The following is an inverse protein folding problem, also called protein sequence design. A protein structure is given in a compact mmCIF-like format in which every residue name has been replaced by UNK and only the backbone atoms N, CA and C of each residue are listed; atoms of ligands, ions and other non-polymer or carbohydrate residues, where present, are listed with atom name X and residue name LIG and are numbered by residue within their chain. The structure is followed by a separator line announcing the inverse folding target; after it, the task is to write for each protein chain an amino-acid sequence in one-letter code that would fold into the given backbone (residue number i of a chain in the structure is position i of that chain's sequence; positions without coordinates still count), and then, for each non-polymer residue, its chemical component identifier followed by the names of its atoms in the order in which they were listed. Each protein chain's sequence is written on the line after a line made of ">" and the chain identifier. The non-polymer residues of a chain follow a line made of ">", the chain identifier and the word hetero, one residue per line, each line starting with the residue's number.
data_IF_758734336479
#
_entry.id   IF_758734336479
#
_cell.length_a   1.000
_cell.length_b   1.000
_cell.length_c   1.000
_cell.angle_alpha   90.00
_cell.angle_beta   90.00
_cell.angle_gamma   90.00
#
_symmetry.space_group_name_H-M   'P 1'
#
loop_
_entity.id
_entity.type
_entity.pdbx_description
1 polymer ?
#
# COMPACT_ATOMS: atom_id res chain seq x y z
N UNK A 1 -10.68 7.14 14.66
CA UNK A 1 -9.78 5.81 14.62
C UNK A 1 -9.02 5.23 15.13
N UNK A 2 -8.96 4.32 15.92
CA UNK A 2 -7.87 3.22 16.81
C UNK A 2 -6.98 2.41 15.85
N UNK A 3 -5.90 2.45 15.87
CA UNK A 3 -4.63 1.97 15.58
C UNK A 3 -5.06 0.68 15.07
N UNK A 4 -5.72 -0.22 15.75
CA UNK A 4 -5.91 -1.44 15.84
C UNK A 4 -7.44 -1.58 15.57
N UNK A 5 -8.37 -1.16 14.77
CA UNK A 5 -9.41 -1.25 14.46
C UNK A 5 -8.88 -1.05 12.65
N UNK A 6 -8.01 0.01 12.21
CA UNK A 6 -7.64 0.13 10.95
C UNK A 6 -6.58 -1.00 11.00
N UNK A 7 -6.03 -1.93 11.95
CA UNK A 7 -5.37 -3.15 10.99
C UNK A 7 -6.03 -4.08 10.73
N UNK A 8 -7.11 -4.20 11.55
CA UNK A 8 -8.00 -5.35 11.03
C UNK A 8 -8.65 -5.84 9.89
N UNK A 9 -8.40 -4.61 9.01
CA UNK A 9 -9.02 -5.12 7.32
C UNK A 9 -7.80 -5.78 6.64
N UNK A 10 -6.81 -4.84 7.00
CA UNK A 10 -5.49 -4.76 6.51
C UNK A 10 -4.97 -6.17 6.32
N UNK A 11 -5.12 -6.76 7.53
CA UNK A 11 -4.32 -8.32 7.71
C UNK A 11 -4.50 -9.21 6.60
N UNK A 12 -6.13 -9.40 6.76
CA UNK A 12 -6.61 -10.05 5.36
C UNK A 12 -6.15 -9.67 3.73
N UNK A 13 -6.03 -8.50 3.81
CA UNK A 13 -5.60 -7.79 2.43
C UNK A 13 -4.33 -8.08 2.03
N UNK A 14 -3.57 -8.08 2.82
CA UNK A 14 -2.03 -8.75 3.05
C UNK A 14 -1.97 -10.24 3.02
N UNK A 15 -2.52 -10.95 3.31
CA UNK A 15 -2.51 -11.93 3.15
C UNK A 15 -3.11 -12.72 1.91
N UNK A 16 -3.91 -12.14 1.17
CA UNK A 16 -4.31 -12.57 -0.14
C UNK A 16 -3.30 -12.62 -0.73
N UNK A 17 -2.50 -11.28 -0.52
CA UNK A 17 -1.38 -11.58 -1.51
C UNK A 17 0.02 -12.66 -1.43
N UNK A 18 -0.30 -13.49 -0.63
CA UNK A 18 0.89 -14.46 -0.44
C UNK A 18 -0.33 -16.34 -0.63
N UNK A 19 -1.46 -15.94 -0.76
CA UNK A 19 -2.55 -17.04 -0.95
C UNK A 19 -2.45 -17.17 -2.21
N UNK A 20 -2.57 -18.53 -2.80
CA UNK A 20 -2.61 -19.17 -3.89
C UNK A 20 -3.97 -19.94 -4.36
N UNK A 21 -4.45 -20.53 -3.26
CA UNK A 21 -5.94 -20.50 -3.40
C UNK A 21 -6.57 -19.71 -3.72
N UNK A 22 -7.44 -19.54 -4.70
CA UNK A 22 -8.18 -18.39 -5.34
C UNK A 22 -9.62 -18.97 -4.13
N UNK A 23 -10.34 -19.58 -4.01
CA UNK A 23 -11.49 -20.15 -3.08
C UNK A 23 -10.94 -19.23 -1.79
N UNK A 24 -10.04 -19.45 -1.21
CA UNK A 24 -9.19 -18.57 0.08
C UNK A 24 -9.12 -17.48 0.17
N UNK A 25 -8.02 -17.06 -1.49
CA UNK A 25 -7.76 -15.18 -1.20
C UNK A 25 -9.25 -14.86 -1.46
N UNK A 26 -10.20 -15.27 -2.03
CA UNK A 26 -11.44 -14.63 -2.16
C UNK A 26 -12.31 -14.32 -0.74
N UNK A 27 -11.93 -15.30 0.08
CA UNK A 27 -12.61 -15.29 1.69
C UNK A 27 -11.45 -14.18 2.24
N UNK A 28 -10.40 -14.15 2.06
CA UNK A 28 -9.50 -12.82 2.67
C UNK A 28 -9.57 -11.59 1.94
N UNK A 29 -10.13 -11.51 0.67
CA UNK A 29 -9.72 -10.08 0.51
C UNK A 29 -11.88 -9.77 0.58
N UNK A 30 -12.91 -10.66 0.43
CA UNK A 30 -14.24 -10.29 1.20
C UNK A 30 -13.66 -10.03 2.61
N UNK A 31 -13.39 -10.44 3.42
CA UNK A 31 -12.63 -9.86 5.01
C UNK A 31 -12.33 -8.39 4.90
N UNK A 32 -11.30 -8.51 4.09
CA UNK A 32 -10.49 -6.87 4.29
C UNK A 32 -10.98 -6.19 3.44
N UNK A 33 -11.93 -6.04 2.30
CA UNK A 33 -12.14 -5.00 1.09
C UNK A 33 -13.65 -4.93 1.02
N UNK A 34 -14.39 -3.60 0.50
CA UNK A 34 -15.17 -3.59 0.62
C UNK A 34 -15.61 -4.08 -1.18
N UNK A 35 -16.70 -4.40 -1.43
CA UNK A 35 -17.09 -5.02 -2.63
C UNK A 35 -16.60 -4.33 -3.75
N UNK A 36 -16.46 -3.00 -3.52
CA UNK A 36 -15.92 -2.16 -4.58
C UNK A 36 -14.56 -1.57 -4.64
N UNK A 37 -14.06 -1.93 -3.93
CA UNK A 37 -12.66 -1.26 -3.19
C UNK A 37 -12.13 -1.06 -4.71
N UNK A 38 -11.16 -0.24 -4.66
CA UNK A 38 -10.58 0.36 -5.64
C UNK A 38 -8.96 -0.37 -4.81
N UNK A 39 -7.94 -0.51 -6.08
CA UNK A 39 -6.66 -0.12 -6.00
C UNK A 39 -5.91 0.65 -6.81
N UNK A 40 -5.18 1.75 -6.62
CA UNK A 40 -4.76 2.35 -7.21
C UNK A 40 -3.02 2.50 -7.13
N UNK A 41 -2.74 2.02 -8.35
CA UNK A 41 -1.49 1.91 -8.57
C UNK A 41 -0.92 2.93 -9.68
N UNK A 42 0.27 2.94 -9.86
CA UNK A 42 1.07 3.80 -10.65
C UNK A 42 0.52 3.60 -12.46
N UNK A 43 -0.12 2.38 -12.62
CA UNK A 43 -0.29 2.12 -14.29
C UNK A 43 -1.71 2.13 -14.62
N UNK A 44 -2.86 2.03 -13.27
CA UNK A 44 -4.74 1.67 -13.68
C UNK A 44 -4.69 1.26 -11.77
N UNK A 45 -6.36 1.80 -12.00
CA UNK A 45 -6.94 1.46 -11.31
C UNK A 45 -7.74 0.10 -10.84
N UNK A 46 -7.55 -0.72 -10.08
CA UNK A 46 -8.07 -2.06 -10.17
C UNK A 46 -9.31 -1.95 -9.14
N UNK A 47 -10.21 -2.53 -9.42
CA UNK A 47 -11.64 -2.44 -9.18
C UNK A 47 -12.54 -3.66 -8.74
N UNK A 48 -12.71 -3.92 -7.69
CA UNK A 48 -13.54 -5.32 -7.10
C UNK A 48 -12.78 -6.47 -7.06
N UNK A 49 -13.42 -8.01 -6.35
CA UNK A 49 -12.40 -8.76 -6.06
C UNK A 49 -11.73 -9.10 -7.13
N UNK A 50 -12.26 -9.71 -8.25
CA UNK A 50 -12.20 -10.01 -9.40
C UNK A 50 -10.76 -9.55 -10.07
N UNK A 51 -10.28 -8.15 -10.34
CA UNK A 51 -9.92 -7.26 -10.58
C UNK A 51 -8.19 -7.48 -9.77
N UNK A 52 -9.01 -7.63 -8.62
CA UNK A 52 -7.36 -7.20 -7.57
C UNK A 52 -7.29 -8.63 -7.68
N UNK A 53 -8.02 -10.25 -7.51
CA UNK A 53 -7.39 -10.95 -7.76
C UNK A 53 -6.75 -11.02 -8.81
N UNK A 54 -6.99 -10.94 -9.76
CA UNK A 54 -6.08 -10.98 -11.29
C UNK A 54 -4.60 -9.84 -10.91
N UNK A 55 -4.90 -8.71 -10.01
CA UNK A 55 -3.83 -8.24 -9.38
C UNK A 55 -2.63 -9.05 -8.84
N UNK A 56 -3.32 -9.69 -7.75
CA UNK A 56 -2.42 -10.52 -7.15
C UNK A 56 -1.76 -11.94 -8.01
N UNK A 57 -2.06 -12.29 -8.82
CA UNK A 57 -2.29 -13.68 -9.75
C UNK A 57 -0.60 -12.36 -10.37
N UNK A 58 -0.74 -11.49 -10.65
CA UNK A 58 0.11 -10.79 -11.17
C UNK A 58 1.65 -10.41 -10.08
N UNK A 59 1.00 -10.09 -9.13
CA UNK A 59 2.21 -10.49 -7.98
C UNK A 59 3.03 -11.73 -7.71
N UNK A 60 2.24 -12.30 -7.58
CA UNK A 60 2.72 -13.85 -7.39
C UNK A 60 3.81 -14.37 -8.56
N UNK A 61 3.38 -13.79 -9.76
CA UNK A 61 4.21 -14.28 -11.34
C UNK A 61 5.43 -13.30 -10.92
N UNK A 62 5.19 -12.38 -11.01
CA UNK A 62 6.59 -11.58 -10.97
C UNK A 62 7.43 -11.85 -9.71
N UNK A 63 7.09 -12.03 -8.61
CA UNK A 63 7.68 -11.75 -7.43
C UNK A 63 7.64 -13.05 -6.52
N UNK A 64 7.96 -14.37 -6.95
CA UNK A 64 7.65 -15.53 -6.39
C UNK A 64 8.04 -15.50 -5.34
N UNK A 65 7.41 -16.22 -4.31
CA UNK A 65 7.56 -16.00 -2.50
C UNK A 65 7.84 -14.92 -1.79
N UNK A 66 7.51 -13.60 -2.26
CA UNK A 66 7.67 -12.54 -1.80
C UNK A 66 6.17 -12.02 -1.41
N UNK A 67 6.62 -11.39 -0.13
CA UNK A 67 4.99 -10.74 0.64
C UNK A 67 5.09 -9.14 0.85
N UNK A 68 3.96 -8.78 1.38
CA UNK A 68 4.09 -7.17 1.53
C UNK A 68 3.54 -7.28 3.18
N UNK A 69 4.53 -6.32 3.90
CA UNK A 69 4.44 -5.97 5.20
C UNK A 69 3.96 -4.26 5.20
N UNK A 70 3.73 -4.02 6.38
CA UNK A 70 3.92 -2.80 6.98
C UNK A 70 5.10 -2.94 7.91
N UNK A 71 5.62 -1.55 7.00
CA UNK A 71 7.38 -1.12 7.87
C UNK A 71 7.04 0.12 8.26
N UNK A 72 6.05 0.83 8.97
CA UNK A 72 6.04 1.55 10.02
C UNK A 72 4.52 1.73 10.99
N UNK A 73 4.23 2.69 11.69
CA UNK A 73 2.78 3.33 12.23
C UNK A 73 1.74 3.97 11.52
N UNK A 74 0.85 4.23 11.54
CA UNK A 74 0.17 4.76 10.99
C UNK A 74 -0.52 5.58 11.26
N UNK A 75 -0.24 7.46 10.46
CA UNK A 75 -0.60 7.97 10.81
C UNK A 75 -2.05 8.38 10.41
N UNK A 76 -3.17 8.69 11.17
CA UNK A 76 -4.47 8.86 10.75
C UNK A 76 -4.49 10.28 10.32
N UNK A 77 -5.75 10.14 9.35
CA UNK A 77 -6.56 11.44 9.44
C UNK A 77 -8.19 11.11 8.63
N UNK A 78 -8.89 11.52 9.31
CA UNK A 78 -10.27 10.80 8.77
C UNK A 78 -10.67 9.45 8.94
N UNK A 79 -10.91 9.12 7.94
CA UNK A 79 -11.41 7.54 7.84
C UNK A 79 -10.29 6.93 7.21
N UNK A 80 -8.79 7.70 6.88
CA UNK A 80 -7.90 7.29 6.11
C UNK A 80 -6.83 7.02 6.83
N UNK A 81 -5.89 6.21 6.79
CA UNK A 81 -4.37 6.03 7.52
C UNK A 81 -3.18 5.57 6.17
N UNK A 82 -2.18 6.72 6.79
CA UNK A 82 -0.96 6.45 5.86
C UNK A 82 0.17 5.79 6.25
N UNK A 83 0.93 4.92 5.89
CA UNK A 83 1.99 4.26 6.71
C UNK A 83 2.68 3.70 5.39
N UNK A 84 4.14 3.28 6.10
CA UNK A 84 5.32 2.50 5.32
C UNK A 84 5.19 1.28 5.14
N UNK A 85 5.50 0.65 3.86
CA UNK A 85 5.37 -0.77 3.33
C UNK A 85 7.13 -0.91 2.80
N UNK A 86 6.68 -2.55 2.64
CA UNK A 86 7.74 -3.06 2.12
C UNK A 86 6.96 -4.02 1.32
N UNK A 87 8.10 -4.67 0.33
CA UNK A 87 8.36 -5.69 -0.41
C UNK A 87 9.48 -6.84 -0.04
N UNK A 88 9.17 -7.72 0.78
CA UNK A 88 10.28 -8.45 0.89
C UNK A 88 10.04 -10.25 0.65
N UNK A 89 11.10 -10.72 0.49
CA UNK A 89 11.61 -11.97 -0.22
C UNK A 89 11.40 -13.27 1.03
N UNK A 90 11.36 -14.30 0.59
CA UNK A 90 10.98 -15.59 1.25
C UNK A 90 12.32 -15.60 2.63
N UNK A 91 13.69 -14.70 2.24
CA UNK A 91 14.61 -14.64 3.43
C UNK A 91 14.13 -13.68 3.90
N UNK A 92 13.66 -12.73 3.92
CA UNK A 92 13.03 -11.51 4.53
C UNK A 92 14.31 -10.06 3.67
N UNK A 93 15.15 -10.55 2.89
CA UNK A 93 15.25 -9.09 2.42
C UNK A 93 14.20 -7.94 1.71
N UNK A 94 14.40 -7.09 1.86
CA UNK A 94 13.59 -6.03 1.53
C UNK A 94 14.55 -5.23 0.36
N UNK A 95 13.12 -5.72 -0.75
CA UNK A 95 13.29 -6.05 -2.03
C UNK A 95 12.76 -4.26 -2.38
N UNK A 96 11.52 -4.04 -2.11
CA UNK A 96 11.28 -2.83 -2.42
C UNK A 96 10.51 -2.17 -1.37
N UNK A 97 10.41 -0.42 -1.28
CA UNK A 97 10.01 0.36 -0.07
C UNK A 97 9.03 1.25 -0.91
N UNK A 98 7.87 1.60 -0.33
CA UNK A 98 6.51 2.69 -0.27
C UNK A 98 5.80 3.13 0.50
N UNK A 99 4.76 3.46 0.44
CA UNK A 99 3.76 3.95 1.43
C UNK A 99 3.04 3.59 0.30
N UNK A 100 1.53 3.51 1.38
CA UNK A 100 0.27 3.23 1.14
C UNK A 100 -0.64 4.22 1.97
N UNK A 101 -1.37 4.77 1.26
CA UNK A 101 -2.84 5.10 2.31
C UNK A 101 -3.85 4.22 1.78
N UNK A 102 -4.86 4.23 2.78
CA UNK A 102 -6.20 3.41 2.74
C UNK A 102 -7.05 4.00 3.29
N UNK A 103 -7.98 3.80 2.55
CA UNK A 103 -9.69 4.45 3.16
C UNK A 103 -10.12 3.17 3.50
N UNK A 104 -10.90 3.57 4.77
CA UNK A 104 -11.92 2.65 5.41
C UNK A 104 -13.15 2.92 4.80
N UNK A 105 -14.11 2.51 4.48
CA UNK A 105 -15.83 2.76 4.51
C UNK A 105 -16.08 2.31 6.24
N UNK A 106 -17.33 2.95 6.18
CA UNK A 106 -18.09 2.82 7.15
C UNK A 106 -18.51 1.33 7.18
N UNK A 107 -17.82 0.78 8.59
CA UNK A 107 -17.98 -0.58 8.95
C UNK A 107 -16.31 -1.23 8.91
N UNK A 108 -15.45 -0.63 8.77
CA UNK A 108 -14.35 -0.83 8.94
C UNK A 108 -13.86 -2.01 8.01
N UNK A 109 -14.57 -2.08 6.44
CA UNK A 109 -13.47 -2.70 5.35
C UNK A 109 -12.78 -1.64 4.59
N UNK A 110 -12.03 -1.74 3.71
CA UNK A 110 -11.14 -0.72 3.27
C UNK A 110 -11.67 -0.67 2.01
N UNK A 111 -12.02 0.79 1.56
CA UNK A 111 -12.56 1.10 0.10
C UNK A 111 -11.94 1.88 -0.74
N UNK A 112 -10.47 2.01 -0.41
CA UNK A 112 -9.31 2.37 -0.91
C UNK A 112 -8.45 2.34 -0.86
N UNK A 113 -7.48 1.89 -2.08
CA UNK A 113 -5.87 1.92 -1.40
C UNK A 113 -5.27 2.63 -2.71
N UNK A 114 -4.36 3.96 -2.20
CA UNK A 114 -3.51 4.48 -2.98
C UNK A 114 -1.98 3.82 -2.64
N UNK A 115 -1.62 3.37 -3.89
CA UNK A 115 -0.26 2.04 -3.48
C UNK A 115 0.71 3.15 -3.84
N UNK A 116 2.10 3.59 -3.41
CA UNK A 116 2.79 4.18 -4.00
C UNK A 116 4.37 3.44 -3.79
N UNK A 117 5.05 3.07 -4.82
CA UNK A 117 6.63 2.52 -4.59
C UNK A 117 7.73 3.34 -5.02
N UNK A 118 8.96 3.21 -4.25
CA UNK A 118 10.13 4.12 -4.55
C UNK A 118 10.30 5.42 -3.98
N UNK A 119 11.12 6.16 -4.25
CA UNK A 119 11.51 7.21 -3.46
C UNK A 119 10.75 8.16 -4.64
N UNK A 120 10.63 9.51 -4.14
CA UNK A 120 9.75 10.85 -4.98
C UNK A 120 11.10 10.70 -6.04
N UNK A 121 10.31 11.43 -7.41
CA UNK A 121 11.47 11.98 -8.80
C UNK A 121 11.89 13.15 -8.11
N UNK A 122 12.72 13.42 -8.68
CA UNK A 122 13.85 15.23 -8.26
C UNK A 122 12.58 16.26 -8.96
N UNK A 123 12.40 16.93 -8.25
CA UNK A 123 11.97 18.43 -8.92
C UNK A 123 12.18 18.44 -10.04
N UNK A 124 11.08 18.86 -11.52
CA UNK A 124 11.56 19.32 -12.63
C UNK A 124 12.03 20.67 -12.78
N UNK A 125 12.89 20.97 -13.40
CA UNK A 125 13.40 22.40 -13.90
C UNK A 125 13.01 23.24 -13.87
N UNK A 126 11.64 23.17 -14.28
CA UNK A 126 10.21 23.81 -14.75
C UNK A 126 9.89 24.70 -12.75
N UNK A 127 10.51 23.81 -12.34
CA UNK A 127 9.73 24.05 -10.73
C UNK A 127 10.22 25.47 -10.38
N UNK A 128 9.31 26.75 -10.24
CA UNK A 128 9.79 27.60 -9.21
C UNK A 128 10.63 27.31 -7.99
N UNK A 129 11.86 27.90 -7.78
CA UNK A 129 13.11 27.93 -6.80
C UNK A 129 12.03 28.12 -5.65
N UNK A 130 11.73 29.56 -5.17
CA UNK A 130 11.03 29.95 -4.46
C UNK A 130 9.95 29.32 -3.78
N UNK A 131 9.45 28.01 -4.27
CA UNK A 131 8.31 26.79 -3.86
C UNK A 131 9.32 25.43 -3.87
N UNK A 132 10.22 25.64 -3.39
CA UNK A 132 11.16 24.58 -3.35
C UNK A 132 11.68 24.93 -1.42
N UNK A 133 12.12 23.29 -1.04
CA UNK A 133 13.06 23.27 -0.09
C UNK A 133 14.65 23.77 -0.55
N UNK A 134 15.09 24.68 0.33
CA UNK A 134 16.84 24.88 -0.05
C UNK A 134 17.59 23.91 -0.45
N UNK A 135 18.30 24.39 -1.00
CA UNK A 135 19.41 22.53 -0.95
C UNK A 135 20.67 22.89 0.21
N UNK A 136 20.32 21.88 0.94
CA UNK A 136 21.45 22.16 2.25
C UNK A 136 22.88 21.68 2.16
N UNK A 137 23.60 21.83 2.39
CA UNK A 137 25.18 21.50 1.68
C UNK A 137 26.01 21.44 3.38
N UNK A 138 25.19 21.16 4.85
CA UNK A 138 25.72 21.48 5.97
C UNK A 138 24.53 19.87 6.32
N UNK A 139 24.90 19.39 6.99
CA UNK A 139 24.23 18.34 8.00
C UNK A 139 23.06 17.65 7.82
N UNK A 140 22.35 16.90 8.87
CA UNK A 140 20.90 15.88 8.25
C UNK A 140 19.91 17.26 8.76
N UNK A 141 18.82 17.41 8.42
CA UNK A 141 17.62 18.49 8.49
C UNK A 141 17.18 18.05 9.48
N UNK A 142 16.28 18.83 10.52
CA UNK A 142 15.67 18.23 11.26
C UNK A 142 13.63 18.66 10.44
N UNK A 143 13.17 17.73 10.34
CA UNK A 143 11.72 17.93 9.66
C UNK A 143 10.64 18.45 10.12
#
# INVERSE_FOLDING_TARGET
>A
MEAQSFLLPLQPYLEAFVERDPHRRLELLTMGLAPEAEIWGPKRVFTGYAEISEKIDGFQTNWPGCRLVVSSGVIFFGNAGHFAKALINSSGSVLASGHSVVELEPGSRISRVLAFWGPHPALPEVWPPHLSVPVSTGGPREA
#
